data_IF_096789805131
#
_entry.id   IF_096789805131
#
_cell.length_a   1.000
_cell.length_b   1.000
_cell.length_c   1.000
_cell.angle_alpha   90.00
_cell.angle_beta   90.00
_cell.angle_gamma   90.00
#
_symmetry.space_group_name_H-M   'P 1'
#
loop_
_entity.id
_entity.type
_entity.pdbx_description
1 polymer ?
#
# COMPACT_ATOMS: atom_id res chain seq x y z
N UNK A 1 33.07 2.17 15.65
CA UNK A 1 32.79 1.36 14.54
C UNK A 1 31.43 1.35 14.16
N UNK A 2 30.69 1.93 14.64
CA UNK A 2 28.81 1.96 14.17
C UNK A 2 29.03 3.69 13.49
N UNK A 3 29.88 4.66 14.35
CA UNK A 3 29.99 5.77 13.52
C UNK A 3 30.50 5.53 11.97
N UNK A 4 31.11 4.60 11.76
CA UNK A 4 32.06 4.72 10.58
C UNK A 4 31.48 3.38 9.53
N UNK A 5 29.87 3.28 10.04
CA UNK A 5 29.32 2.09 9.28
C UNK A 5 30.38 0.50 8.74
N UNK A 6 31.14 0.43 9.71
CA UNK A 6 32.05 -0.87 9.89
C UNK A 6 31.37 -2.11 10.82
N UNK A 7 30.11 -2.48 10.61
CA UNK A 7 29.06 -3.41 11.40
C UNK A 7 29.76 -4.53 12.02
N UNK A 8 30.12 -5.07 10.88
CA UNK A 8 31.15 -6.55 10.91
C UNK A 8 32.05 -6.80 11.98
N UNK A 9 32.90 -5.54 12.09
CA UNK A 9 33.80 -5.26 13.07
C UNK A 9 33.55 -4.87 14.23
N UNK A 10 32.49 -3.88 14.29
CA UNK A 10 31.19 -3.85 15.79
C UNK A 10 30.68 -5.17 16.06
N UNK A 11 30.37 -6.03 15.28
CA UNK A 11 29.30 -7.38 15.67
C UNK A 11 31.02 -8.09 16.25
N UNK A 12 32.04 -8.71 15.83
CA UNK A 12 33.10 -8.97 15.83
C UNK A 12 34.04 -8.78 17.46
N UNK A 13 33.82 -7.28 17.76
CA UNK A 13 34.28 -6.84 18.99
C UNK A 13 33.14 -7.43 19.80
N UNK A 14 32.29 -7.09 19.98
CA UNK A 14 31.00 -7.47 20.74
C UNK A 14 31.07 -8.96 20.97
N UNK A 15 31.23 -9.80 20.21
CA UNK A 15 31.30 -11.17 20.41
C UNK A 15 32.47 -11.46 21.35
N UNK A 16 33.42 -11.21 21.41
CA UNK A 16 34.85 -11.11 22.56
C UNK A 16 33.92 -10.73 23.96
N UNK A 17 32.76 -9.90 24.44
CA UNK A 17 32.49 -10.58 25.60
C UNK A 17 31.47 -11.21 26.09
N UNK A 18 32.02 -11.72 26.87
CA UNK A 18 31.68 -12.98 27.73
C UNK A 18 29.67 -12.93 28.05
N UNK A 19 29.41 -13.73 27.18
CA UNK A 19 27.99 -13.30 27.43
C UNK A 19 26.74 -13.30 28.35
N UNK A 20 27.42 -13.69 29.88
CA UNK A 20 27.31 -13.18 31.01
C UNK A 20 27.23 -11.69 31.58
N UNK A 21 28.32 -11.03 31.00
CA UNK A 21 28.98 -9.55 30.67
C UNK A 21 28.09 -8.69 29.81
N UNK A 22 26.83 -9.31 29.19
CA UNK A 22 26.80 -8.26 27.82
C UNK A 22 25.48 -7.32 28.72
N UNK A 23 25.96 -6.13 28.29
CA UNK A 23 24.98 -4.98 29.11
C UNK A 23 23.92 -4.65 28.04
N UNK A 24 23.00 -3.36 28.74
CA UNK A 24 21.89 -2.87 27.58
C UNK A 24 22.74 -2.14 26.55
N UNK A 25 23.57 -1.61 26.78
CA UNK A 25 24.25 -0.83 25.35
C UNK A 25 24.62 -2.03 24.70
N UNK A 26 25.34 -2.96 25.16
CA UNK A 26 26.17 -3.91 23.79
C UNK A 26 25.02 -4.41 23.32
N UNK A 27 24.00 -4.57 23.92
CA UNK A 27 22.80 -5.10 23.31
C UNK A 27 21.94 -4.73 22.28
N UNK A 28 21.76 -3.26 22.22
CA UNK A 28 21.35 -2.27 21.36
C UNK A 28 22.93 -2.18 20.23
N UNK A 29 23.81 -2.10 20.32
CA UNK A 29 24.65 -2.16 19.43
C UNK A 29 24.59 -3.34 18.55
N UNK A 30 24.16 -4.44 19.19
CA UNK A 30 23.88 -6.05 18.43
C UNK A 30 22.84 -5.43 17.66
N UNK A 31 21.79 -4.89 18.09
CA UNK A 31 20.64 -4.79 17.70
C UNK A 31 20.76 -4.02 16.22
N UNK A 32 21.43 -2.65 16.36
CA UNK A 32 21.63 -1.74 14.90
C UNK A 32 22.19 -2.43 13.89
N UNK A 33 23.65 -3.00 14.61
CA UNK A 33 24.65 -3.70 13.62
C UNK A 33 23.92 -4.39 12.64
N UNK A 34 23.34 -5.37 13.39
CA UNK A 34 22.50 -6.48 12.03
C UNK A 34 21.32 -5.60 11.82
N UNK A 35 20.56 -4.75 12.40
CA UNK A 35 19.39 -4.18 11.30
C UNK A 35 20.36 -3.70 9.98
N UNK A 36 21.42 -2.95 10.34
CA UNK A 36 22.39 -2.06 9.11
C UNK A 36 22.73 -3.06 8.32
N UNK A 37 22.94 -4.35 8.48
CA UNK A 37 23.75 -5.70 7.66
C UNK A 37 21.89 -6.48 6.92
N UNK A 38 20.41 -6.04 7.58
CA UNK A 38 19.70 -6.62 6.90
C UNK A 38 19.48 -7.79 6.99
N UNK A 39 20.00 -8.62 8.67
CA UNK A 39 19.68 -9.54 9.33
C UNK A 39 18.64 -9.94 9.98
N UNK A 40 17.71 -10.24 9.28
CA UNK A 40 16.18 -10.27 9.69
C UNK A 40 16.20 -11.10 10.97
N UNK A 41 16.76 -12.06 11.03
CA UNK A 41 16.70 -13.25 12.39
C UNK A 41 17.50 -12.48 13.27
N UNK A 42 18.85 -11.71 13.18
CA UNK A 42 19.08 -11.45 14.63
C UNK A 42 18.49 -9.86 15.36
N UNK A 43 18.52 -9.56 14.38
CA UNK A 43 17.50 -8.17 14.43
C UNK A 43 15.89 -8.83 15.31
N UNK A 44 15.44 -9.72 15.18
CA UNK A 44 14.34 -10.09 16.03
C UNK A 44 14.91 -10.43 17.45
N UNK A 45 15.92 -11.66 17.00
CA UNK A 45 16.27 -12.25 18.04
C UNK A 45 17.36 -10.92 19.69
N UNK A 46 17.75 -10.05 19.41
CA UNK A 46 18.38 -9.21 19.79
C UNK A 46 17.60 -7.80 20.38
N UNK A 47 16.21 -7.42 19.46
CA UNK A 47 15.42 -6.97 19.52
C UNK A 47 14.44 -7.85 20.78
N UNK A 48 13.99 -8.91 20.55
CA UNK A 48 12.94 -9.82 21.62
C UNK A 48 13.98 -9.80 22.96
N UNK A 49 15.05 -9.77 23.35
CA UNK A 49 15.82 -10.14 24.22
C UNK A 49 16.32 -8.21 24.83
N UNK A 50 15.87 -7.53 24.26
CA UNK A 50 16.00 -5.93 24.90
C UNK A 50 14.83 -6.25 25.64
N UNK A 51 13.52 -6.05 24.74
CA UNK A 51 12.22 -5.86 25.13
C UNK A 51 11.44 -6.67 26.07
N UNK A 52 12.55 -7.86 25.87
CA UNK A 52 11.95 -8.75 27.25
C UNK A 52 13.00 -8.20 28.81
N UNK A 53 14.18 -7.96 28.53
CA UNK A 53 14.87 -7.25 29.56
C UNK A 53 15.20 -5.64 29.73
N UNK A 54 14.54 -5.48 29.03
CA UNK A 54 14.73 -3.68 29.18
C UNK A 54 13.29 -3.35 28.67
N UNK A 55 11.91 -3.55 28.97
CA UNK A 55 10.42 -3.40 28.61
C UNK A 55 10.58 -1.81 28.31
N UNK A 56 11.52 -0.62 28.71
CA UNK A 56 11.29 0.33 28.95
C UNK A 56 11.98 0.99 28.12
N UNK A 57 13.30 0.50 26.94
CA UNK A 57 13.28 0.91 25.93
C UNK A 57 12.96 1.25 24.62
N UNK A 58 12.18 2.21 24.96
CA UNK A 58 10.88 3.35 23.81
C UNK A 58 11.42 2.75 22.22
N UNK A 59 12.70 3.62 22.05
CA UNK A 59 13.69 3.37 20.95
C UNK A 59 13.45 2.00 19.83
N UNK A 60 14.28 0.91 21.12
CA UNK A 60 14.28 -0.66 20.15
C UNK A 60 12.94 -0.97 20.12
N UNK A 61 12.13 -0.71 21.37
CA UNK A 61 11.01 -1.40 20.99
C UNK A 61 10.05 -0.60 19.67
N UNK A 62 10.27 0.70 19.42
CA UNK A 62 9.87 1.34 18.30
C UNK A 62 10.30 0.70 16.94
N UNK A 63 11.43 0.46 16.83
CA UNK A 63 12.62 -0.11 15.52
C UNK A 63 11.94 -1.08 15.25
N UNK A 64 11.89 -2.17 16.80
CA UNK A 64 11.57 -3.73 16.73
C UNK A 64 10.05 -3.66 15.88
N UNK A 65 9.01 -3.18 16.08
CA UNK A 65 7.40 -3.32 15.83
C UNK A 65 7.81 -2.78 14.78
N UNK A 66 8.21 -1.74 14.22
CA UNK A 66 8.72 -1.38 13.28
C UNK A 66 9.41 -2.54 12.03
N UNK A 67 10.38 -2.96 12.62
CA UNK A 67 11.05 -4.57 11.77
C UNK A 67 9.68 -5.61 11.37
N UNK A 68 8.97 -5.65 12.44
CA UNK A 68 7.98 -6.36 12.51
C UNK A 68 6.89 -6.13 11.14
N UNK A 69 6.52 -5.09 11.13
CA UNK A 69 5.50 -4.59 10.32
C UNK A 69 6.15 -4.37 8.69
N UNK A 70 7.38 -4.42 8.37
CA UNK A 70 8.19 -3.99 7.77
C UNK A 70 8.19 -5.92 6.74
N UNK A 71 8.41 -6.61 7.78
CA UNK A 71 8.55 -8.26 7.41
C UNK A 71 7.24 -8.79 7.45
N UNK A 72 6.26 -8.01 7.13
CA UNK A 72 4.49 -8.49 6.94
C UNK A 72 4.44 -9.74 8.40
N UNK A 73 4.63 -9.33 9.31
CA UNK A 73 4.46 -10.05 10.72
C UNK A 73 3.99 -9.12 12.04
N UNK A 74 2.55 -8.21 11.38
CA UNK A 74 1.74 -7.27 12.09
C UNK A 74 1.44 -8.02 13.22
N UNK A 75 1.10 -9.24 13.26
CA UNK A 75 0.93 -9.94 15.14
C UNK A 75 1.78 -9.84 15.95
N UNK A 76 3.43 -9.70 15.43
CA UNK A 76 4.87 -9.62 16.45
C UNK A 76 4.71 -8.25 16.91
N UNK A 77 4.35 -7.38 15.70
CA UNK A 77 4.39 -6.36 16.17
C UNK A 77 3.28 -5.02 16.87
N UNK A 78 2.37 -6.00 16.56
CA UNK A 78 1.16 -5.34 17.96
C UNK A 78 1.64 -5.73 19.01
N UNK A 79 1.96 -7.55 19.17
CA UNK A 79 2.90 -7.92 20.32
C UNK A 79 3.54 -7.01 21.47
N UNK A 80 4.49 -6.88 21.00
CA UNK A 80 5.54 -6.00 21.15
C UNK A 80 5.27 -4.32 21.48
N UNK A 81 4.45 -3.75 20.42
CA UNK A 81 3.80 -2.27 20.68
C UNK A 81 2.99 -2.50 21.90
N UNK A 82 2.00 -3.32 22.30
CA UNK A 82 0.80 -3.27 23.01
C UNK A 82 1.83 -3.82 24.62
N UNK A 83 2.52 -4.50 24.88
CA UNK A 83 3.13 -4.71 25.34
C UNK A 83 3.65 -3.56 26.37
N UNK A 84 4.50 -2.89 25.60
CA UNK A 84 5.00 -1.37 26.04
C UNK A 84 3.86 -0.68 26.83
N UNK A 85 2.95 -0.38 25.29
CA UNK A 85 1.70 0.85 25.79
C UNK A 85 1.01 0.26 27.50
N UNK A 86 1.15 -0.80 27.47
CA UNK A 86 0.54 -1.57 28.90
C UNK A 86 1.07 -1.06 29.73
N UNK A 87 2.54 -1.09 29.66
CA UNK A 87 3.47 -1.37 31.05
C UNK A 87 4.17 -0.28 31.33
N UNK A 88 4.54 0.00 30.42
CA UNK A 88 5.44 1.60 30.04
C UNK A 88 4.58 2.86 30.21
N UNK A 89 4.25 3.43 28.62
CA UNK A 89 4.21 4.29 28.47
C UNK A 89 2.89 4.21 27.41
N UNK A 90 1.44 5.15 27.29
CA UNK A 90 0.38 4.64 26.40
C UNK A 90 0.40 5.74 25.54
N UNK A 91 2.12 7.16 25.76
CA UNK A 91 1.60 8.50 25.09
C UNK A 91 2.34 8.58 24.00
N UNK A 92 3.79 7.16 23.84
CA UNK A 92 4.64 7.38 23.25
C UNK A 92 4.22 7.11 22.02
N UNK A 93 4.58 8.05 21.20
CA UNK A 93 4.06 8.66 19.63
C UNK A 93 4.50 7.69 18.44
N UNK A 94 5.76 7.07 18.54
CA UNK A 94 6.47 6.38 17.88
C UNK A 94 5.75 4.91 17.51
N UNK A 95 6.12 4.12 19.35
CA UNK A 95 5.33 3.14 19.38
C UNK A 95 3.16 2.95 19.13
N UNK A 96 2.94 3.90 19.37
CA UNK A 96 1.56 4.11 19.46
C UNK A 96 1.49 4.37 17.29
N UNK A 97 2.04 4.67 16.81
CA UNK A 97 2.11 4.99 15.33
C UNK A 97 2.40 3.21 14.86
N UNK A 98 3.42 2.40 15.25
CA UNK A 98 3.38 0.99 14.88
C UNK A 98 2.50 -0.34 15.13
N UNK A 99 1.93 0.27 16.29
CA UNK A 99 0.49 -0.09 17.19
C UNK A 99 -0.30 -0.03 16.01
N UNK A 100 -0.97 0.94 15.47
CA UNK A 100 -2.00 1.31 14.88
C UNK A 100 -1.63 0.92 13.23
N UNK A 101 -0.44 0.88 12.76
CA UNK A 101 -0.02 0.43 11.00
C UNK A 101 -0.46 -1.36 11.65
N UNK A 102 0.21 -2.00 12.59
CA UNK A 102 -0.16 -3.31 12.84
C UNK A 102 -1.79 -3.72 12.50
N UNK A 103 -2.51 -2.84 13.54
CA UNK A 103 -3.78 -3.17 13.07
C UNK A 103 -4.04 -3.09 11.83
N UNK A 104 -3.83 -2.07 11.71
CA UNK A 104 -4.43 -2.09 9.69
C UNK A 104 -3.79 -3.21 9.15
N UNK A 105 -2.56 -3.30 9.06
CA UNK A 105 -1.76 -5.02 8.31
C UNK A 105 -3.02 -6.09 8.59
N UNK A 106 -3.34 -5.86 9.70
CA UNK A 106 -4.34 -6.68 10.22
C UNK A 106 -5.84 -7.05 9.90
N UNK A 107 -6.37 -6.07 8.85
CA UNK A 107 -7.72 -5.05 8.74
C UNK A 107 -8.45 -5.21 10.10
N UNK A 108 -7.95 -4.84 10.79
CA UNK A 108 -8.65 -4.04 12.64
C UNK A 108 -8.75 -2.86 12.28
N UNK A 109 -9.72 -2.51 11.58
CA UNK A 109 -10.11 -0.98 11.26
C UNK A 109 -10.71 -0.39 12.38
N UNK A 110 -11.68 -0.90 12.82
CA UNK A 110 -12.49 -0.46 14.06
C UNK A 110 -10.83 0.27 14.87
N UNK A 111 -10.56 -0.90 15.29
CA UNK A 111 -9.07 -0.60 16.20
C UNK A 111 -7.97 0.26 16.14
N UNK A 112 -7.81 0.83 14.57
CA UNK A 112 -6.85 1.13 13.86
C UNK A 112 -7.46 2.53 14.02
N UNK A 113 -8.41 3.31 13.32
CA UNK A 113 -8.89 4.34 13.00
C UNK A 113 -8.68 5.44 14.47
N UNK A 114 -9.44 5.19 15.44
CA UNK A 114 -9.07 6.00 16.11
C UNK A 114 -7.40 6.07 17.40
N UNK A 115 -6.83 5.48 16.67
CA UNK A 115 -5.38 5.43 17.57
C UNK A 115 -5.09 6.64 16.16
N UNK A 116 -5.04 6.34 14.66
CA UNK A 116 -4.77 7.57 13.36
C UNK A 116 -5.06 8.50 13.78
N UNK A 117 -6.70 8.48 14.17
CA UNK A 117 -7.31 10.01 14.50
C UNK A 117 -6.24 10.45 15.57
N UNK A 118 -6.28 10.20 16.53
CA UNK A 118 -5.14 10.56 17.62
C UNK A 118 -3.73 10.74 17.47
N UNK A 119 -3.40 9.95 16.86
CA UNK A 119 -2.07 10.73 16.10
C UNK A 119 -1.44 12.02 15.20
N UNK A 120 -2.74 11.51 14.60
CA UNK A 120 -2.95 12.99 13.91
C UNK A 120 -2.91 14.53 14.64
N UNK A 121 -3.89 14.02 15.64
CA UNK A 121 -4.21 15.40 16.56
C UNK A 121 -2.89 15.79 17.56
N UNK A 122 -2.19 14.60 17.78
CA UNK A 122 -1.00 14.54 18.62
C UNK A 122 0.38 15.11 17.46
N UNK A 123 0.28 15.83 16.01
CA UNK A 123 0.95 16.24 14.98
C UNK A 123 1.32 15.46 13.96
N UNK A 124 1.39 13.71 14.05
CA UNK A 124 1.62 13.12 13.03
C UNK A 124 0.66 13.11 11.66
N UNK A 125 0.41 14.86 11.35
CA UNK A 125 -0.69 14.58 10.19
C UNK A 125 0.03 15.07 9.13
N UNK A 126 0.32 13.89 8.62
CA UNK A 126 1.57 13.61 7.44
C UNK A 126 0.54 12.67 6.14
N UNK A 127 1.69 12.52 5.26
CA UNK A 127 0.57 11.71 4.04
C UNK A 127 0.51 9.75 4.44
N UNK A 128 1.17 9.72 5.29
CA UNK A 128 1.23 7.94 5.61
C UNK A 128 -0.08 8.25 6.23
N UNK A 129 -0.41 8.59 7.53
CA UNK A 129 -1.86 8.41 8.15
C UNK A 129 -2.91 8.94 7.57
N UNK A 130 -3.10 9.67 6.92
CA UNK A 130 -4.00 10.36 5.68
C UNK A 130 -4.69 9.20 5.00
N UNK A 131 -3.44 8.72 4.29
CA UNK A 131 -3.67 7.62 3.53
C UNK A 131 -4.35 6.00 3.67
N UNK A 132 -3.66 6.01 4.94
CA UNK A 132 -3.97 4.76 6.01
C UNK A 132 -5.57 5.06 6.48
N UNK A 133 -5.70 6.31 6.57
CA UNK A 133 -6.96 6.13 7.48
C UNK A 133 -8.09 5.99 6.15
N UNK A 134 -7.76 6.80 4.93
CA UNK A 134 -8.45 6.92 3.72
C UNK A 134 -8.87 5.34 3.44
N UNK A 135 -7.70 4.72 3.93
CA UNK A 135 -8.13 3.21 3.30
C UNK A 135 -8.83 2.53 3.87
N UNK A 136 -8.52 2.66 5.27
CA UNK A 136 -9.46 2.49 6.57
C UNK A 136 -10.95 2.37 6.45
N UNK A 137 -11.55 4.05 5.91
CA UNK A 137 -12.76 4.51 5.53
C UNK A 137 -13.22 3.97 4.72
N UNK A 138 -12.57 4.21 3.57
CA UNK A 138 -13.15 3.03 2.25
C UNK A 138 -13.35 1.57 3.01
N UNK A 139 -13.25 1.14 3.30
CA UNK A 139 -13.27 0.22 3.40
C UNK A 139 -14.57 -0.40 4.62
N UNK A 140 -14.72 0.70 5.40
CA UNK A 140 -16.14 0.50 6.33
C UNK A 140 -17.44 1.38 5.52
N UNK A 141 -17.22 1.80 4.28
CA UNK A 141 -17.78 2.24 3.29
C UNK A 141 -18.32 3.62 4.10
N UNK A 142 -17.16 4.11 4.56
CA UNK A 142 -17.43 5.91 5.33
C UNK A 142 -16.60 6.53 3.95
N UNK A 143 -17.53 6.87 2.64
CA UNK A 143 -16.97 7.54 1.62
C UNK A 143 -16.61 8.91 1.74
N UNK A 144 -17.14 9.33 2.71
CA UNK A 144 -16.80 11.03 3.23
C UNK A 144 -16.16 11.48 3.79
N UNK A 145 -15.38 10.68 5.08
CA UNK A 145 -14.09 10.51 5.61
C UNK A 145 -13.12 10.27 4.87
N UNK A 146 -13.26 9.30 3.79
CA UNK A 146 -12.14 7.89 2.94
C UNK A 146 -11.82 9.38 2.10
N UNK A 147 -12.69 10.38 1.38
CA UNK A 147 -12.32 11.38 0.36
C UNK A 147 -11.71 12.50 1.10
N UNK A 148 -12.44 12.84 2.85
CA UNK A 148 -11.49 14.00 3.01
C UNK A 148 -9.98 13.66 3.84
N UNK A 149 -9.57 12.01 3.74
CA UNK A 149 -8.49 11.82 4.04
C UNK A 149 -7.62 11.67 2.88
N UNK A 150 -7.94 11.19 1.49
CA UNK A 150 -7.15 10.86 0.49
C UNK A 150 -6.90 12.25 0.02
N UNK A 151 -8.21 13.38 -0.08
CA UNK A 151 -7.72 14.91 -0.53
C UNK A 151 -6.36 15.26 0.23
N UNK A 152 -6.20 15.26 1.60
CA UNK A 152 -5.24 15.28 2.52
C UNK A 152 -4.17 14.71 2.27
N UNK A 153 -3.81 13.84 2.48
CA UNK A 153 -2.53 12.72 1.93
C UNK A 153 -2.15 13.62 0.34
N UNK A 154 -3.09 13.67 -0.86
CA UNK A 154 -2.75 14.18 -2.00
C UNK A 154 -1.90 15.73 -1.53
N UNK A 155 -2.39 16.70 -0.78
CA UNK A 155 -1.62 17.86 -0.52
C UNK A 155 -0.41 17.48 0.29
N UNK A 156 0.37 16.60 1.12
CA UNK A 156 1.06 16.15 1.24
C UNK A 156 2.27 15.36 -0.04
N UNK A 157 1.55 14.80 -0.68
CA UNK A 157 2.23 14.23 -1.43
C UNK A 157 1.53 13.68 -2.75
N UNK A 158 1.41 14.42 -3.62
CA UNK A 158 0.92 14.68 -4.92
C UNK A 158 0.90 13.87 -5.99
N UNK A 159 1.97 12.90 -6.02
CA UNK A 159 2.53 11.94 -7.07
C UNK A 159 2.64 10.58 -6.57
N UNK A 160 1.54 10.19 -5.69
CA UNK A 160 1.80 9.14 -5.13
C UNK A 160 0.43 8.16 -5.95
N UNK A 161 0.61 7.50 -6.97
CA UNK A 161 -0.10 6.70 -8.14
C UNK A 161 -1.40 6.02 -7.27
N UNK A 162 -1.20 5.28 -6.08
CA UNK A 162 -1.95 4.69 -5.54
C UNK A 162 -2.63 5.49 -4.52
N UNK A 163 -2.43 6.25 -3.89
CA UNK A 163 -3.77 7.32 -3.15
C UNK A 163 -4.53 8.48 -4.44
N UNK A 164 -3.85 8.42 -5.42
CA UNK A 164 -4.57 9.23 -6.80
C UNK A 164 -5.55 8.17 -7.10
N UNK A 165 -5.38 7.24 -7.31
CA UNK A 165 -6.13 5.72 -7.64
C UNK A 165 -7.54 5.48 -7.02
N UNK A 166 -7.27 5.54 -5.39
CA UNK A 166 -8.24 5.57 -4.41
C UNK A 166 -9.01 6.63 -3.99
N UNK A 167 -8.40 7.74 -4.88
CA UNK A 167 -8.78 9.44 -4.48
C UNK A 167 -10.31 9.25 -5.55
N UNK A 168 -9.76 8.88 -6.67
CA UNK A 168 -10.53 8.74 -8.49
C UNK A 168 -11.42 7.54 -7.88
N UNK A 169 -11.68 6.94 -7.28
CA UNK A 169 -12.53 5.84 -6.85
C UNK A 169 -13.84 6.34 -5.83
N UNK A 170 -13.29 6.96 -4.66
CA UNK A 170 -13.88 7.91 -4.14
C UNK A 170 -14.91 9.06 -4.40
N UNK A 171 -14.04 9.82 -5.46
CA UNK A 171 -15.33 10.80 -6.08
C UNK A 171 -16.21 10.25 -7.13
N UNK A 172 -15.26 9.31 -8.20
CA UNK A 172 -16.61 8.74 -8.81
C UNK A 172 -17.40 8.17 -7.89
N UNK A 173 -17.65 7.71 -7.06
CA UNK A 173 -19.04 6.99 -5.82
C UNK A 173 -19.85 8.28 -5.81
N UNK A 174 -18.77 9.97 -5.64
CA UNK A 174 -19.80 11.03 -5.29
C UNK A 174 -20.54 11.20 -6.67
N UNK A 175 -20.25 10.98 -8.21
CA UNK A 175 -20.28 11.62 -9.03
C UNK A 175 -19.71 12.74 -9.82
N UNK A 176 -18.15 12.74 -9.14
CA UNK A 176 -17.54 14.37 -9.34
C UNK A 176 -16.77 13.40 -10.52
N UNK A 177 -17.22 13.23 -11.16
CA UNK A 177 -16.68 12.40 -12.16
C UNK A 177 -15.69 13.40 -13.42
N UNK A 178 -15.47 14.55 -12.97
CA UNK A 178 -14.65 15.40 -14.18
C UNK A 178 -12.93 14.69 -13.09
N UNK A 179 -12.97 15.31 -11.94
CA UNK A 179 -12.11 15.14 -11.15
C UNK A 179 -11.85 13.74 -11.06
N UNK A 180 -12.30 12.44 -11.07
CA UNK A 180 -12.08 11.14 -10.73
C UNK A 180 -11.29 11.10 -12.11
N UNK A 181 -11.71 11.50 -13.32
CA UNK A 181 -11.52 11.20 -14.67
C UNK A 181 -9.85 11.78 -14.41
N UNK A 182 -9.45 12.77 -13.80
CA UNK A 182 -8.19 13.62 -13.85
C UNK A 182 -7.54 13.12 -13.30
N UNK A 183 -7.59 12.55 -11.75
CA UNK A 183 -6.77 11.75 -10.71
C UNK A 183 -6.49 10.50 -11.38
N UNK A 184 -7.39 9.69 -11.99
CA UNK A 184 -7.53 8.40 -12.59
C UNK A 184 -6.08 8.38 -13.67
N UNK A 185 -6.24 9.04 -14.53
CA UNK A 185 -5.27 9.44 -15.40
C UNK A 185 -3.86 10.04 -15.23
N UNK A 186 -3.49 10.94 -14.03
CA UNK A 186 -2.43 11.87 -12.94
C UNK A 186 -1.91 10.07 -12.46
N UNK A 187 -2.84 9.11 -11.95
CA UNK A 187 -2.14 8.23 -11.64
C UNK A 187 -1.21 7.09 -12.44
N UNK A 188 -2.04 6.94 -13.16
CA UNK A 188 -1.33 6.32 -14.31
C UNK A 188 0.04 6.87 -15.25
N UNK A 189 -0.15 8.35 -15.31
CA UNK A 189 1.17 9.08 -15.22
C UNK A 189 2.72 8.89 -14.41
N UNK A 190 1.82 8.59 -13.25
CA UNK A 190 2.99 8.45 -12.05
C UNK A 190 3.43 6.76 -12.06
N UNK A 191 3.08 6.19 -12.94
CA UNK A 191 3.75 4.79 -13.09
C UNK A 191 2.48 3.78 -11.59
N UNK A 192 1.65 3.33 -12.48
CA UNK A 192 0.42 2.60 -11.50
C UNK A 192 1.24 1.18 -11.95
N UNK A 193 0.86 -0.12 -10.60
CA UNK A 193 0.99 -1.18 -11.29
C UNK A 193 0.16 -1.93 -12.09
N UNK A 194 0.30 -3.00 -13.03
CA UNK A 194 -0.55 -3.05 -14.17
C UNK A 194 -1.78 -3.39 -13.93
N UNK A 195 -1.82 -4.33 -13.01
CA UNK A 195 -3.17 -4.86 -12.23
C UNK A 195 -3.98 -3.26 -11.99
N UNK A 196 -3.42 -2.48 -11.42
CA UNK A 196 -4.25 -1.66 -11.22
C UNK A 196 -4.50 -0.37 -12.64
N UNK A 197 -3.57 -0.32 -13.38
CA UNK A 197 -3.74 0.54 -14.90
C UNK A 197 -4.81 -0.35 -15.42
N UNK A 198 -5.11 -1.70 -15.33
CA UNK A 198 -6.04 -2.26 -15.94
C UNK A 198 -7.55 -1.90 -15.71
N UNK A 199 -7.57 -1.37 -14.53
CA UNK A 199 -8.87 -1.22 -13.50
C UNK A 199 -8.97 -0.06 -13.90
N UNK A 200 -7.92 0.76 -13.88
CA UNK A 200 -8.51 2.50 -14.31
C UNK A 200 -8.67 2.92 -15.75
N UNK A 201 -8.13 2.21 -16.11
CA UNK A 201 -8.45 1.80 -18.01
C UNK A 201 -10.35 1.80 -17.94
N UNK A 202 -10.25 0.79 -17.40
CA UNK A 202 -11.51 0.42 -17.51
C UNK A 202 -12.52 0.99 -16.80
N UNK A 203 -12.18 1.90 -15.39
CA UNK A 203 -12.72 3.11 -14.75
C UNK A 203 -13.23 4.30 -15.90
N UNK A 204 -11.95 4.74 -16.47
CA UNK A 204 -12.05 6.18 -17.46
C UNK A 204 -12.73 5.62 -18.85
N UNK A 205 -12.92 4.15 -18.96
CA UNK A 205 -13.64 3.90 -21.13
C UNK A 205 -15.09 4.09 -19.57
N UNK A 206 -15.37 3.54 -18.74
CA UNK A 206 -17.03 3.66 -18.09
C UNK A 206 -17.04 4.78 -18.09
N UNK A 207 -16.71 5.81 -17.66
CA UNK A 207 -17.04 7.35 -17.42
C UNK A 207 -16.60 8.00 -18.43
N UNK A 208 -16.16 7.40 -19.58
CA UNK A 208 -16.13 8.06 -21.12
C UNK A 208 -17.21 7.89 -21.75
N UNK A 209 -17.63 6.43 -21.72
CA UNK A 209 -19.09 5.83 -22.23
C UNK A 209 -20.34 6.97 -21.45
N UNK A 210 -20.45 6.62 -20.32
CA UNK A 210 -21.56 7.72 -19.85
C UNK A 210 -21.52 9.20 -19.66
N UNK A 211 -20.39 9.60 -20.26
CA UNK A 211 -20.69 10.69 -21.11
C UNK A 211 -20.95 11.24 -22.95
N UNK A 212 -21.04 10.00 -23.22
CA UNK A 212 -20.91 9.86 -24.43
C UNK A 212 -19.64 9.80 -25.61
N UNK A 213 -18.71 10.05 -24.73
CA UNK A 213 -16.94 10.26 -25.21
C UNK A 213 -16.77 8.65 -25.74
N UNK A 214 -17.68 8.35 -26.62
CA UNK A 214 -17.37 6.84 -27.12
C UNK A 214 -15.95 6.19 -27.69
N UNK A 215 -14.87 7.57 -28.55
CA UNK A 215 -13.89 7.53 -28.97
C UNK A 215 -13.11 7.64 -27.93
N UNK A 216 -13.16 7.97 -26.84
CA UNK A 216 -11.93 7.94 -25.86
C UNK A 216 -12.71 6.54 -24.90
N UNK A 217 -13.51 6.17 -24.53
CA UNK A 217 -13.69 5.14 -24.21
C UNK A 217 -13.11 3.68 -24.96
N UNK A 218 -13.36 3.90 -26.24
CA UNK A 218 -12.93 3.00 -27.19
C UNK A 218 -11.16 2.79 -26.67
N UNK A 219 -10.38 3.98 -27.30
CA UNK A 219 -9.11 4.28 -26.62
C UNK A 219 -8.69 3.33 -25.26
N UNK A 220 -9.77 3.71 -24.13
CA UNK A 220 -9.37 3.02 -23.17
C UNK A 220 -9.68 1.84 -22.85
N UNK A 221 -10.70 0.98 -23.47
CA UNK A 221 -10.71 -0.60 -24.01
C UNK A 221 -9.53 -0.84 -24.34
N UNK A 222 -9.29 -0.01 -25.93
CA UNK A 222 -8.06 -0.74 -26.44
C UNK A 222 -6.67 -0.46 -25.35
N UNK A 223 -6.36 0.32 -24.49
CA UNK A 223 -5.41 0.25 -23.56
C UNK A 223 -5.73 -1.38 -22.90
N UNK A 224 -6.98 -1.27 -22.26
CA UNK A 224 -7.44 -2.74 -21.65
C UNK A 224 -6.52 -3.91 -22.20
N UNK A 225 -6.63 -4.15 -23.05
CA UNK A 225 -6.47 -5.50 -24.23
C UNK A 225 -5.14 -5.46 -24.09
N UNK A 226 -3.98 -4.43 -23.48
CA UNK A 226 -2.75 -4.40 -23.48
C UNK A 226 -1.58 -4.35 -22.22
N UNK A 227 -2.65 -4.45 -21.28
CA UNK A 227 -2.40 -4.46 -19.94
C UNK A 227 -3.00 -5.76 -18.90
N UNK A 228 -3.98 -6.37 -20.30
CA UNK A 228 -4.40 -7.88 -19.85
C UNK A 228 -3.84 -9.13 -20.09
N UNK A 229 -3.42 -9.49 -19.11
CA UNK A 229 -1.98 -10.57 -18.94
C UNK A 229 -2.85 -11.84 -19.25
N UNK A 230 -4.01 -11.55 -18.86
CA UNK A 230 -5.02 -13.12 -19.72
C UNK A 230 -5.69 -12.77 -20.26
N UNK A 231 -5.67 -12.13 -21.67
CA UNK A 231 -6.05 -12.05 -22.48
C UNK A 231 -7.49 -12.16 -22.49
N UNK A 232 -8.22 -11.46 -21.62
CA UNK A 232 -9.99 -11.92 -21.25
C UNK A 232 -10.49 -11.30 -22.72
N UNK A 233 -10.96 -12.04 -23.38
CA UNK A 233 -12.22 -11.71 -24.83
C UNK A 233 -13.05 -10.42 -24.57
N UNK A 234 -13.56 -9.47 -23.51
CA UNK A 234 -14.44 -8.71 -22.82
C UNK A 234 -14.19 -7.70 -23.38
N UNK A 235 -12.44 -7.81 -23.20
CA UNK A 235 -12.03 -6.23 -23.72
C UNK A 235 -11.38 -6.05 -24.48
N UNK A 236 -11.38 -7.01 -25.73
CA UNK A 236 -11.80 -6.74 -27.47
C UNK A 236 -13.22 -6.78 -27.80
N UNK A 237 -13.94 -7.05 -27.04
CA UNK A 237 -15.36 -7.25 -27.53
C UNK A 237 -15.89 -5.91 -27.09
N UNK A 238 -15.69 -5.05 -25.82
CA UNK A 238 -16.10 -4.00 -25.43
C UNK A 238 -15.42 -2.67 -25.84
N UNK A 239 -14.24 -2.48 -26.76
CA UNK A 239 -13.11 -1.92 -27.28
C UNK A 239 -13.93 -1.19 -28.56
N UNK A 240 -14.38 -2.96 -29.18
CA UNK A 240 -14.95 -3.28 -30.58
C UNK A 240 -16.13 -2.34 -30.49
N UNK A 241 -17.34 -2.38 -29.94
CA UNK A 241 -18.68 -2.05 -29.18
C UNK A 241 -18.32 -0.15 -29.41
N UNK A 242 -17.56 0.40 -28.69
CA UNK A 242 -16.95 1.65 -28.47
C UNK A 242 -16.47 1.77 -29.91
N UNK A 243 -15.89 1.41 -30.63
CA UNK A 243 -15.38 1.98 -31.85
C UNK A 243 -16.87 2.13 -32.94
N UNK A 244 -17.77 0.98 -32.79
CA UNK A 244 -19.11 0.53 -33.41
C UNK A 244 -19.53 2.21 -33.07
N UNK A 245 -19.78 2.58 -31.77
CA UNK A 245 -20.29 3.89 -31.29
C UNK A 245 -19.62 4.92 -31.73
N UNK A 246 -18.74 5.21 -31.78
CA UNK A 246 -17.59 6.13 -32.31
C UNK A 246 -17.58 6.40 -33.97
N UNK A 247 -17.83 5.26 -34.16
CA UNK A 247 -18.23 5.17 -36.59
C UNK A 247 -16.84 5.12 -36.75
N UNK A 248 -15.89 4.38 -36.12
CA UNK A 248 -14.57 3.60 -36.49
C UNK A 248 -15.18 2.56 -36.63
N UNK A 249 -15.26 2.36 -38.25
CA UNK A 249 -15.79 0.59 -38.53
C UNK A 249 -14.61 -0.10 -39.04
N UNK A 250 -13.32 0.42 -39.14
CA UNK A 250 -12.12 -0.18 -39.50
C UNK A 250 -11.61 -1.10 -38.01
N UNK A 251 -11.55 -0.40 -37.13
CA UNK A 251 -11.21 -0.69 -35.95
C UNK A 251 -12.13 -1.72 -35.28
N UNK A 252 -13.82 -1.24 -35.32
CA UNK A 252 -14.30 -2.17 -34.53
C UNK A 252 -14.18 -3.78 -35.40
N UNK A 253 -14.37 -3.45 -36.81
CA UNK A 253 -13.63 -5.13 -37.52
C UNK A 253 -13.00 -5.70 -36.66
N UNK A 254 -11.45 -4.93 -36.77
CA UNK A 254 -10.54 -5.66 -36.21
C UNK A 254 -10.86 -6.03 -34.95
N UNK A 255 -11.06 -5.51 -33.91
CA UNK A 255 -11.20 -5.56 -32.50
C UNK A 255 -12.46 -7.02 -32.65
N UNK A 256 -13.41 -7.08 -32.83
CA UNK A 256 -14.31 -8.03 -33.46
C UNK A 256 -13.64 -9.11 -33.49
N UNK A 257 -12.21 -9.38 -34.75
CA UNK A 257 -12.05 -10.44 -35.42
C UNK A 257 -10.98 -10.85 -34.23
N UNK A 258 -10.52 -10.22 -33.18
CA UNK A 258 -9.35 -10.50 -32.08
C UNK A 258 -10.27 -11.17 -30.70
N UNK A 259 -11.39 -10.50 -30.44
CA UNK A 259 -12.52 -10.83 -29.74
C UNK A 259 -12.78 -12.56 -29.79
N UNK A 260 -13.00 -13.16 -31.23
CA UNK A 260 -13.03 -13.85 -31.73
C UNK A 260 -12.21 -15.09 -31.50
N UNK A 261 -11.21 -14.91 -31.96
CA UNK A 261 -10.02 -15.85 -32.15
C UNK A 261 -9.74 -15.86 -30.40
N UNK A 262 -9.71 -14.80 -29.66
CA UNK A 262 -9.25 -15.05 -28.44
C UNK A 262 -10.35 -15.65 -27.74
N UNK A 263 -11.69 -15.75 -27.99
CA UNK A 263 -12.68 -16.88 -27.75
C UNK A 263 -12.60 -18.14 -27.81
N UNK A 264 -12.17 -18.75 -28.94
CA UNK A 264 -11.87 -19.35 -29.53
C UNK A 264 -10.54 -20.44 -28.91
N UNK A 265 -9.45 -19.59 -28.73
CA UNK A 265 -8.70 -20.11 -28.09
C UNK A 265 -9.02 -20.52 -26.68
N UNK A 266 -9.46 -19.58 -25.90
CA UNK A 266 -10.14 -19.93 -24.54
C UNK A 266 -11.39 -21.55 -24.55
N UNK A 267 -11.80 -22.06 -25.50
CA UNK A 267 -12.85 -22.74 -25.50
C UNK A 267 -11.96 -24.07 -25.67
N UNK A 268 -11.04 -23.98 -26.56
CA UNK A 268 -9.89 -25.11 -26.61
C UNK A 268 -9.08 -25.63 -25.55
N UNK A 269 -8.99 -24.35 -25.13
CA UNK A 269 -8.22 -24.74 -23.45
C UNK A 269 -9.15 -25.44 -22.19
N UNK A 270 -10.50 -24.96 -22.70
CA UNK A 270 -11.45 -26.33 -21.33
C UNK A 270 -11.66 -27.58 -22.07
N UNK A 271 -11.46 -27.57 -23.13
CA UNK A 271 -11.40 -28.80 -23.84
C UNK A 271 -10.02 -29.97 -23.65
N UNK A 272 -8.71 -29.34 -23.57
CA UNK A 272 -7.57 -30.20 -23.51
C UNK A 272 -7.76 -30.17 -22.20
#
# INVERSE_FOLDING_TARGET
YRKVGNYTACISCLDKIPSDSINHEDMRMYYYAYLNQNNNDKVSLWGERIASSFPYDSEIIASLASHYNGANQPGKAEEVAKNYIYKCDSTNLYINKEYAYSLFMQFKYDEAIPLYEKLIAQGFDNFESNFILGLCYEDQPDNEKALKHYQKAVQFKSDNATCLFHLALVEKAFNMDSLSMAHFKQSLEVSLPKDRALRTYKWLADLHFQHNRYADAARDFELCTLYDEEDNPLNYYNAAQMFIASKNKLKAKLYLQMFLANANRLEDKKEA
#
